data_IF_124749137034
#
_entry.id   IF_124749137034
#
_cell.length_a   1.000
_cell.length_b   1.000
_cell.length_c   1.000
_cell.angle_alpha   90.00
_cell.angle_beta   90.00
_cell.angle_gamma   90.00
#
_symmetry.space_group_name_H-M   'P 1'
#
loop_
_entity.id
_entity.type
_entity.pdbx_description
1 polymer ?
#
# COMPACT_ATOMS: atom_id res chain seq x y z
N UNK A 1 16.91 9.95 -7.59
CA UNK A 1 16.49 9.75 -8.74
C UNK A 1 15.11 9.32 -8.09
N UNK A 2 13.41 9.45 -8.40
CA UNK A 2 12.81 9.20 -7.80
C UNK A 2 12.37 7.38 -8.56
N UNK A 3 12.07 6.44 -8.04
CA UNK A 3 12.09 5.08 -8.66
C UNK A 3 10.66 5.11 -8.62
N UNK A 4 10.01 5.71 -8.24
CA UNK A 4 8.34 5.75 -8.27
C UNK A 4 7.76 5.53 -9.91
N UNK A 5 8.61 6.26 -10.58
CA UNK A 5 8.42 6.12 -12.13
C UNK A 5 8.18 4.63 -12.63
N UNK A 6 9.31 4.02 -12.22
CA UNK A 6 9.63 2.37 -12.94
C UNK A 6 8.40 1.34 -12.12
N UNK A 7 7.56 1.75 -11.02
CA UNK A 7 6.61 0.98 -10.55
C UNK A 7 5.32 1.23 -10.57
N UNK A 8 4.22 0.34 -11.13
CA UNK A 8 3.29 0.42 -11.54
C UNK A 8 2.21 0.09 -10.01
N UNK A 9 2.62 -0.67 -8.90
CA UNK A 9 2.21 -0.86 -7.82
C UNK A 9 2.96 -0.88 -6.86
N UNK A 10 2.28 -0.55 -5.69
CA UNK A 10 2.65 -0.29 -4.14
C UNK A 10 2.32 -0.89 -2.97
N UNK A 11 2.98 -1.56 -2.10
CA UNK A 11 2.60 -2.17 -0.74
C UNK A 11 3.14 -1.55 0.49
N UNK A 12 1.95 -1.42 1.36
CA UNK A 12 2.40 -0.57 2.28
C UNK A 12 2.00 -1.81 3.53
N UNK A 13 2.87 -2.24 3.85
CA UNK A 13 2.34 -3.14 5.50
C UNK A 13 2.95 -2.50 6.71
N UNK A 14 2.03 -1.89 7.41
CA UNK A 14 2.15 -1.69 8.75
C UNK A 14 2.92 -0.69 9.10
N UNK A 15 3.25 0.53 8.56
CA UNK A 15 3.86 1.06 8.85
C UNK A 15 3.74 2.61 7.98
N UNK A 16 4.37 3.05 7.47
CA UNK A 16 3.76 5.01 7.10
C UNK A 16 5.29 5.98 7.61
N UNK A 17 4.75 7.22 7.58
CA UNK A 17 5.32 8.32 7.79
C UNK A 17 5.11 9.43 7.32
N UNK A 18 5.38 10.57 8.01
CA UNK A 18 5.41 12.00 6.84
C UNK A 18 6.25 12.15 5.78
N UNK A 19 6.10 12.10 4.86
CA UNK A 19 6.48 12.24 3.47
C UNK A 19 5.53 13.15 3.03
N UNK A 20 6.17 14.60 2.89
CA UNK A 20 4.98 15.53 2.57
C UNK A 20 4.89 15.65 0.48
N UNK A 21 6.13 15.01 0.40
CA UNK A 21 6.76 15.53 -1.57
C UNK A 21 5.99 14.46 -2.04
N UNK A 22 6.16 13.44 -2.20
CA UNK A 22 5.77 11.91 -2.94
C UNK A 22 4.84 11.35 -3.43
N UNK A 23 3.49 12.07 -3.02
CA UNK A 23 2.86 11.29 -3.30
C UNK A 23 2.35 12.31 -5.25
N UNK A 24 2.68 13.12 -6.05
CA UNK A 24 2.63 13.65 -6.80
C UNK A 24 2.14 12.73 -8.26
N UNK A 25 3.34 11.36 -7.70
CA UNK A 25 3.68 10.89 -8.66
C UNK A 25 2.99 8.78 -9.33
N UNK A 26 1.62 8.99 -7.88
CA UNK A 26 1.15 7.96 -7.62
C UNK A 26 0.15 7.73 -8.58
N UNK A 27 -0.45 9.22 -9.04
CA UNK A 27 -2.00 9.34 -10.04
C UNK A 27 -1.87 8.10 -10.80
N UNK A 28 -3.26 7.65 -10.86
CA UNK A 28 -3.08 6.04 -11.50
C UNK A 28 -2.62 5.32 -11.47
N UNK A 29 -1.54 4.92 -10.43
CA UNK A 29 -0.64 3.52 -10.18
C UNK A 29 -1.90 3.08 -9.03
N UNK A 30 -1.32 1.70 -8.37
CA UNK A 30 -1.89 0.81 -7.48
C UNK A 30 -1.42 1.10 -5.98
N UNK A 31 -2.33 0.99 -5.36
CA UNK A 31 -1.66 0.91 -3.89
C UNK A 31 -2.21 -0.59 -3.19
N UNK A 32 -1.69 -1.32 -2.53
CA UNK A 32 -2.24 -1.90 -1.11
C UNK A 32 -1.99 -1.50 0.11
N UNK A 33 -2.85 -1.42 0.83
CA UNK A 33 -2.60 -0.57 2.21
C UNK A 33 -3.35 -1.36 3.24
N UNK A 34 -2.21 -2.32 4.16
CA UNK A 34 -2.77 -3.02 5.05
C UNK A 34 -1.86 -2.76 6.13
N UNK A 35 -2.59 -2.80 7.45
CA UNK A 35 -2.03 -2.10 8.98
C UNK A 35 -2.89 -3.18 10.09
N UNK A 36 -2.43 -3.43 11.18
CA UNK A 36 -3.17 -4.03 11.96
C UNK A 36 -4.19 -2.76 13.18
N UNK A 37 -5.10 -3.34 13.50
CA UNK A 37 -6.05 -2.13 14.12
C UNK A 37 -5.86 -1.77 15.40
N UNK A 38 -4.44 -2.68 15.86
CA UNK A 38 -4.10 -2.79 17.50
C UNK A 38 -2.51 -1.71 17.50
N UNK A 39 -2.50 -1.85 15.98
CA UNK A 39 -0.50 -1.56 15.51
C UNK A 39 -0.37 -0.20 16.14
N UNK A 40 1.15 0.14 16.62
CA UNK A 40 1.28 1.49 17.31
C UNK A 40 1.55 2.47 16.01
N UNK A 41 1.24 1.48 14.90
CA UNK A 41 1.52 2.68 13.39
C UNK A 41 0.17 2.23 12.96
N UNK A 42 -1.31 2.19 13.10
CA UNK A 42 -2.58 2.36 12.71
C UNK A 42 -2.21 3.51 12.15
N UNK A 43 -2.60 4.41 12.88
CA UNK A 43 -2.92 6.11 12.20
C UNK A 43 -1.87 6.63 11.27
N UNK A 44 -0.75 6.20 11.62
CA UNK A 44 -0.02 5.96 9.96
C UNK A 44 -0.34 5.60 8.86
N UNK A 45 -0.65 4.35 9.07
CA UNK A 45 -1.00 3.66 7.80
C UNK A 45 -2.64 4.31 6.93
N UNK A 46 -3.30 4.80 8.15
CA UNK A 46 -4.78 5.72 7.63
C UNK A 46 -3.85 6.74 7.11
N UNK A 47 -3.10 7.44 7.38
CA UNK A 47 -2.88 8.95 6.57
C UNK A 47 -2.02 8.75 5.88
N UNK A 48 -1.29 7.79 5.48
CA UNK A 48 -0.80 7.00 4.29
C UNK A 48 -2.01 6.94 3.11
N UNK A 49 -2.74 6.16 3.28
CA UNK A 49 -4.52 5.74 2.81
C UNK A 49 -5.06 6.99 2.16
N UNK A 50 -4.87 8.05 3.28
CA UNK A 50 -5.81 9.48 3.23
C UNK A 50 -4.94 10.14 2.04
N UNK A 51 -3.46 10.40 1.91
CA UNK A 51 -2.75 11.15 1.32
C UNK A 51 -2.73 10.62 0.17
N UNK A 52 -2.09 8.64 -0.30
CA UNK A 52 -2.21 8.52 -1.34
C UNK A 52 -3.27 8.61 -2.17
N UNK A 53 -4.94 8.25 -1.67
CA UNK A 53 -6.03 8.27 -2.28
C UNK A 53 -6.44 10.15 -2.89
N UNK A 54 -5.69 10.79 -2.50
CA UNK A 54 -5.61 12.44 -2.44
C UNK A 54 -4.58 12.94 -3.92
N UNK A 55 -3.56 11.72 -3.74
CA UNK A 55 -2.69 12.27 -4.78
C UNK A 55 -2.96 11.18 -6.44
N UNK A 56 -4.37 10.40 -5.95
CA UNK A 56 -4.78 9.66 -6.96
C UNK A 56 -4.45 8.69 -7.28
N UNK A 57 -3.91 7.86 -6.26
CA UNK A 57 -3.58 6.67 -6.42
C UNK A 57 -5.04 5.87 -6.37
N UNK A 58 -5.15 4.70 -6.70
CA UNK A 58 -6.31 3.61 -6.71
C UNK A 58 -5.65 2.87 -5.41
N UNK A 59 -6.51 2.57 -4.63
CA UNK A 59 -5.92 2.04 -3.59
C UNK A 59 -6.81 0.86 -2.96
N UNK A 60 -6.35 -0.19 -2.52
CA UNK A 60 -6.97 -1.02 -1.41
C UNK A 60 -6.91 -0.65 0.08
N UNK A 61 -7.60 -0.65 0.71
CA UNK A 61 -7.61 -0.31 2.21
C UNK A 61 -7.59 -1.86 3.16
N UNK A 62 -7.02 -2.51 4.29
CA UNK A 62 -6.75 -3.65 4.34
C UNK A 62 -6.59 -3.67 6.06
N UNK A 63 -7.47 -2.95 7.08
CA UNK A 63 -7.03 -3.13 8.03
C UNK A 63 -7.44 -4.22 8.87
N UNK A 64 -6.40 -4.73 9.24
CA UNK A 64 -6.37 -6.12 9.84
C UNK A 64 -6.82 -6.02 11.29
N UNK A 65 -8.18 -6.88 11.66
CA UNK A 65 -9.16 -6.23 13.31
C UNK A 65 -8.19 -7.10 13.70
N UNK A 66 -8.15 -6.72 15.56
CA UNK A 66 -7.66 -6.94 16.43
C UNK A 66 -6.05 -7.56 16.02
N UNK A 67 -5.12 -7.11 14.79
CA UNK A 67 -4.22 -7.26 14.91
C UNK A 67 -3.37 -6.23 15.60
N UNK A 68 -2.08 -6.53 16.02
CA UNK A 68 -0.84 -5.98 16.86
C UNK A 68 0.01 -5.46 15.13
N UNK A 69 1.20 -5.38 15.98
CA UNK A 69 2.50 -4.71 14.71
C UNK A 69 2.79 -6.34 14.05
N UNK A 70 2.06 -6.69 12.70
CA UNK A 70 2.38 -8.13 12.44
C UNK A 70 1.39 -7.83 10.97
N UNK A 71 2.07 -8.77 10.29
CA UNK A 71 1.51 -9.09 9.07
C UNK A 71 1.31 -11.11 9.15
N UNK A 72 -0.01 -10.85 8.97
CA UNK A 72 -0.54 -12.63 9.12
C UNK A 72 -0.42 -13.32 7.54
N UNK A 73 -0.70 -14.83 7.87
CA UNK A 73 -0.29 -15.31 6.49
C UNK A 73 -1.57 -15.19 5.67
N UNK A 74 -3.06 -14.70 6.65
CA UNK A 74 -4.46 -14.68 5.65
C UNK A 74 -4.05 -13.33 4.82
N UNK A 75 -3.33 -12.29 4.94
CA UNK A 75 -3.06 -10.80 4.24
C UNK A 75 -2.22 -10.84 3.59
N UNK A 76 -1.16 -12.11 3.73
CA UNK A 76 0.01 -12.50 2.70
C UNK A 76 -1.08 -13.00 1.06
N UNK A 77 -1.89 -13.62 2.03
CA UNK A 77 -2.57 -14.61 1.07
C UNK A 77 -3.29 -13.35 0.20
N UNK A 78 -4.36 -12.31 0.21
CA UNK A 78 -4.97 -11.38 -0.10
C UNK A 78 -4.14 -10.94 -1.04
N UNK A 79 -3.00 -9.99 -0.63
CA UNK A 79 -1.82 -9.38 -1.10
C UNK A 79 -1.39 -9.58 -2.37
N UNK A 80 -1.25 -11.09 -2.48
CA UNK A 80 -0.62 -12.62 -3.44
C UNK A 80 -1.75 -12.17 -4.57
N UNK A 81 -2.86 -12.18 -4.01
CA UNK A 81 -4.20 -12.65 -4.84
C UNK A 81 -4.52 -11.57 -5.96
N UNK A 82 -4.35 -10.38 -5.06
CA UNK A 82 -4.47 -8.89 -5.81
C UNK A 82 -3.60 -8.34 -6.64
N UNK A 83 -2.24 -8.68 -6.27
CA UNK A 83 -1.29 -8.67 -7.43
C UNK A 83 -1.55 -9.49 -8.58
N UNK A 84 -1.63 -10.77 -8.61
CA UNK A 84 -1.89 -11.15 -9.88
C UNK A 84 -3.30 -10.82 -10.67
N UNK A 85 -4.22 -9.96 -10.09
CA UNK A 85 -5.46 -9.69 -10.48
C UNK A 85 -4.95 -7.94 -11.05
N UNK A 86 -4.57 -7.76 -10.27
CA UNK A 86 -4.33 -5.93 -10.83
C UNK A 86 -2.97 -5.33 -11.24
N UNK A 87 -1.84 -6.21 -11.40
CA UNK A 87 -0.55 -6.02 -12.16
C UNK A 87 -0.51 -7.18 -12.98
N UNK A 88 -0.33 -6.48 -14.49
CA UNK A 88 0.15 -7.14 -15.60
C UNK A 88 1.90 -7.38 -15.14
N UNK A 89 2.35 -8.82 -14.80
CA UNK A 89 3.87 -8.14 -14.46
C UNK A 89 4.84 -7.84 -16.06
N UNK A 90 5.49 -7.86 -15.71
CA UNK A 90 6.66 -7.05 -16.83
C UNK A 90 6.95 -8.23 -17.65
N UNK A 91 6.27 -8.75 -19.13
CA UNK A 91 7.02 -9.48 -20.10
C UNK A 91 7.97 -9.63 -19.92
N UNK A 92 9.11 -10.64 -18.99
CA UNK A 92 10.22 -10.96 -19.56
C UNK A 92 11.09 -10.76 -20.81
N UNK A 93 11.37 -9.84 -21.34
CA UNK A 93 12.58 -9.82 -22.53
C UNK A 93 13.07 -10.87 -22.75
#
# INVERSE_FOLDING_TARGET
PEFSQFFSAFFLIDGGGALPSRYREVKGKHGYIAWGTKSPNAGNSEEVVSRAKRGGMIVVESPMEDVGHAFPDSEKAKVTAWLYETVVPASRP
#
